data_IF_255199711024
#
_entry.id   IF_255199711024
#
_cell.length_a   1.000
_cell.length_b   1.000
_cell.length_c   1.000
_cell.angle_alpha   90.00
_cell.angle_beta   90.00
_cell.angle_gamma   90.00
#
_symmetry.space_group_name_H-M   'P 1'
#
loop_
_entity.id
_entity.type
_entity.pdbx_description
1 polymer ?
#
# COMPACT_ATOMS: atom_id res chain seq x y z
N UNK A 1 20.24 17.69 5.18
CA UNK A 1 19.71 17.73 4.18
C UNK A 1 18.48 18.42 4.31
N UNK A 2 18.72 19.36 3.71
CA UNK A 2 17.39 20.63 4.08
C UNK A 2 16.12 20.63 3.02
N UNK A 3 15.95 19.86 2.67
CA UNK A 3 15.48 19.97 1.51
C UNK A 3 15.22 18.45 0.95
N UNK A 4 13.73 18.08 0.82
CA UNK A 4 13.22 17.11 0.25
C UNK A 4 12.42 16.91 -0.62
N UNK A 5 12.51 15.94 -1.31
CA UNK A 5 11.49 16.24 -2.69
C UNK A 5 10.87 14.96 -3.12
N UNK A 6 9.23 15.12 -3.12
CA UNK A 6 8.86 13.33 -3.03
C UNK A 6 8.39 13.40 -4.37
N UNK A 7 7.86 12.39 -4.94
CA UNK A 7 7.12 11.97 -6.06
C UNK A 7 5.75 12.42 -6.00
N UNK A 8 4.56 12.57 -6.08
CA UNK A 8 3.52 11.78 -5.92
C UNK A 8 3.06 11.15 -7.18
N UNK A 9 2.75 9.57 -7.14
CA UNK A 9 2.08 9.21 -7.61
C UNK A 9 1.06 8.87 -8.31
N UNK A 10 0.02 9.69 -7.44
CA UNK A 10 -1.43 9.86 -7.55
C UNK A 10 -1.89 11.15 -9.02
N UNK A 11 -0.45 12.18 -8.15
CA UNK A 11 -1.09 13.41 -9.29
C UNK A 11 0.13 13.16 -10.08
N UNK A 12 1.45 12.58 -10.69
CA UNK A 12 2.83 12.04 -10.95
C UNK A 12 3.02 13.69 -10.89
N UNK A 13 3.11 14.23 -9.46
CA UNK A 13 4.18 15.86 -9.41
C UNK A 13 5.35 15.03 -8.53
N UNK A 14 5.65 16.45 -8.21
CA UNK A 14 6.92 16.46 -7.38
C UNK A 14 6.50 17.67 -6.31
N UNK A 15 6.31 17.13 -5.08
CA UNK A 15 6.13 18.04 -3.56
C UNK A 15 7.53 18.37 -2.67
N UNK A 16 7.85 19.46 -2.69
CA UNK A 16 8.61 19.74 -1.86
C UNK A 16 8.92 20.37 -0.62
N UNK A 17 9.89 19.57 0.21
CA UNK A 17 9.27 19.92 1.44
C UNK A 17 10.81 20.82 2.41
N UNK A 18 10.49 21.71 2.48
CA UNK A 18 11.57 22.93 3.27
C UNK A 18 11.90 22.16 4.74
N UNK A 19 11.85 21.75 5.59
CA UNK A 19 11.67 21.67 6.94
C UNK A 19 12.46 20.22 7.36
N UNK A 20 13.55 20.01 6.58
CA UNK A 20 14.22 18.64 6.47
C UNK A 20 13.67 17.52 6.54
N UNK A 21 14.37 16.15 7.17
CA UNK A 21 13.42 14.59 7.09
C UNK A 21 12.74 14.46 8.40
N UNK A 22 13.09 15.34 9.45
CA UNK A 22 12.03 15.39 10.79
C UNK A 22 10.68 16.10 10.23
N UNK A 23 10.45 16.80 9.54
CA UNK A 23 9.57 18.06 9.45
C UNK A 23 9.23 17.43 8.12
N UNK A 24 9.20 16.50 7.13
CA UNK A 24 8.76 15.46 6.13
C UNK A 24 8.07 14.47 7.13
N UNK A 25 8.53 13.75 7.47
CA UNK A 25 8.03 13.05 8.27
C UNK A 25 6.93 13.18 9.38
N UNK A 26 6.81 14.09 10.31
CA UNK A 26 5.68 14.73 10.87
C UNK A 26 4.82 15.18 9.81
N UNK A 27 5.06 16.14 9.02
CA UNK A 27 3.96 16.31 8.05
C UNK A 27 3.12 15.03 7.26
N UNK A 28 3.74 14.23 6.84
CA UNK A 28 3.09 12.71 6.41
C UNK A 28 2.62 12.23 7.48
N UNK A 29 2.83 12.06 8.78
CA UNK A 29 1.96 11.56 9.58
C UNK A 29 0.59 12.45 9.59
N UNK A 30 1.01 13.72 9.89
CA UNK A 30 -0.51 14.92 9.62
C UNK A 30 -1.38 13.91 8.59
N UNK A 31 -1.15 14.37 7.61
CA UNK A 31 -1.53 13.95 6.57
C UNK A 31 -2.09 12.36 6.06
N UNK A 32 -1.30 11.62 6.55
CA UNK A 32 -1.77 10.32 6.47
C UNK A 32 -3.11 9.79 8.00
N UNK A 33 -2.84 10.82 8.58
CA UNK A 33 -3.89 10.35 10.04
C UNK A 33 -5.20 11.36 9.16
N UNK A 34 -4.51 12.23 8.39
CA UNK A 34 -6.11 13.00 8.33
C UNK A 34 -6.97 12.49 7.23
N UNK A 35 -6.31 11.54 6.11
CA UNK A 35 -6.85 10.91 5.20
C UNK A 35 -7.22 9.42 5.89
N UNK A 36 -6.77 9.00 6.50
CA UNK A 36 -7.35 7.64 7.18
C UNK A 36 -8.76 8.18 8.15
N UNK A 37 -9.11 9.54 8.68
CA UNK A 37 -9.60 9.89 8.88
C UNK A 37 -10.88 10.24 8.22
N UNK A 38 -10.77 10.69 6.97
CA UNK A 38 -12.12 11.41 5.45
C UNK A 38 -12.28 9.61 5.05
N UNK A 39 -11.26 8.51 5.13
CA UNK A 39 -11.33 7.76 4.42
C UNK A 39 -12.78 6.55 5.59
N UNK A 40 -12.34 6.64 6.85
CA UNK A 40 -13.27 6.18 8.02
C UNK A 40 -14.85 7.08 7.80
N UNK A 41 -14.87 8.08 7.69
CA UNK A 41 -16.01 9.14 7.53
C UNK A 41 -16.91 8.47 6.26
N UNK A 42 -15.86 8.25 5.37
CA UNK A 42 -16.67 8.10 3.93
C UNK A 42 -17.13 6.86 4.47
N UNK A 43 -16.49 5.24 4.82
CA UNK A 43 -16.91 4.08 4.81
C UNK A 43 -18.52 4.02 5.74
N UNK A 44 -18.42 5.06 6.93
CA UNK A 44 -19.80 4.68 7.89
C UNK A 44 -20.32 5.78 7.18
N UNK A 45 -20.25 6.52 6.87
CA UNK A 45 -21.27 7.66 5.76
C UNK A 45 -22.00 6.33 4.63
N UNK A 46 -21.33 5.52 3.50
CA UNK A 46 -21.52 4.28 3.27
C UNK A 46 -22.14 3.63 3.95
N UNK A 47 -22.10 3.03 5.36
CA UNK A 47 -22.78 1.85 5.74
C UNK A 47 -24.03 2.20 6.45
N UNK A 48 -24.08 3.77 6.44
CA UNK A 48 -25.50 4.00 7.18
C UNK A 48 -26.29 4.63 6.07
N UNK A 49 -25.85 4.82 4.86
CA UNK A 49 -26.74 4.99 3.70
C UNK A 49 -27.05 3.19 3.03
N UNK A 50 -26.41 2.22 3.27
CA UNK A 50 -26.51 0.85 2.96
C UNK A 50 -28.19 0.72 4.48
N UNK A 51 -27.65 0.55 5.23
CA UNK A 51 -28.56 0.26 6.29
C UNK A 51 -29.79 0.71 6.40
N UNK A 52 -29.81 2.36 5.56
CA UNK A 52 -31.08 2.65 5.35
C UNK A 52 -31.92 2.29 4.80
N UNK A 53 -31.15 2.56 3.48
CA UNK A 53 -31.92 1.68 1.74
C UNK A 53 -32.56 0.01 2.84
N UNK A 54 -31.60 -0.83 3.38
CA UNK A 54 -31.97 -2.19 3.64
C UNK A 54 -33.76 -1.77 4.64
N UNK A 55 -33.50 -1.16 5.48
CA UNK A 55 -34.21 -0.41 6.26
C UNK A 55 -35.45 -0.67 5.50
N UNK A 56 -35.73 0.78 4.69
CA UNK A 56 -36.16 0.76 3.81
C UNK A 56 -37.02 0.08 3.33
N UNK A 57 -36.67 -0.90 2.19
CA UNK A 57 -36.53 -1.99 1.31
C UNK A 57 -37.38 -3.13 2.00
N UNK A 58 -37.02 -3.47 3.96
CA UNK A 58 -37.30 -4.45 4.54
C UNK A 58 -39.49 -3.63 4.97
N UNK A 59 -39.28 -2.51 5.06
CA UNK A 59 -40.93 -1.80 5.38
C UNK A 59 -41.28 -2.18 4.11
N UNK A 60 -40.84 -1.76 3.04
CA UNK A 60 -41.48 -1.68 1.98
C UNK A 60 -42.27 -2.87 1.73
N UNK A 61 -41.38 -3.87 1.28
CA UNK A 61 -41.83 -5.73 1.38
C UNK A 61 -42.60 -5.85 2.45
N UNK A 62 -42.87 -5.54 3.92
CA UNK A 62 -43.87 -5.84 4.88
C UNK A 62 -45.01 -5.64 4.73
N UNK A 63 -45.57 -4.57 4.42
CA UNK A 63 -46.56 -3.76 4.07
C UNK A 63 -47.25 -4.42 2.83
N UNK A 64 -46.28 -5.15 1.47
CA UNK A 64 -47.02 -5.62 0.47
C UNK A 64 -48.04 -6.95 1.36
N UNK A 65 -47.64 -7.90 2.14
CA UNK A 65 -48.23 -9.17 3.34
C UNK A 65 -49.28 -8.38 4.05
N UNK A 66 -49.63 -7.25 4.26
CA UNK A 66 -50.85 -6.98 5.09
C UNK A 66 -51.92 -6.51 5.27
N UNK A 67 -53.10 -7.33 4.89
CA UNK A 67 -54.28 -7.30 5.10
C UNK A 67 -55.50 -7.44 3.92
N UNK A 68 -56.42 -8.33 4.29
CA UNK A 68 -57.21 -8.30 3.32
C UNK A 68 -58.55 -7.16 3.06
N UNK A 69 -58.53 -6.13 3.99
CA UNK A 69 -59.27 -5.31 4.19
C UNK A 69 -58.73 -4.02 3.10
N UNK A 70 -59.83 -3.41 2.35
CA UNK A 70 -59.42 -2.23 1.15
C UNK A 70 -58.73 -1.06 1.67
N UNK A 71 -59.40 -0.78 2.87
CA UNK A 71 -58.57 0.54 3.38
C UNK A 71 -57.25 0.41 3.72
N UNK A 72 -56.87 -0.73 4.48
CA UNK A 72 -55.86 -0.77 4.97
C UNK A 72 -54.50 -1.23 3.83
N UNK A 73 -54.83 -1.66 2.76
CA UNK A 73 -54.73 -1.90 1.43
C UNK A 73 -54.21 -0.34 0.72
N UNK A 74 -54.32 0.42 0.79
CA UNK A 74 -54.41 1.81 -0.05
C UNK A 74 -53.65 2.69 0.79
N UNK A 75 -53.40 2.34 2.45
CA UNK A 75 -52.69 3.38 3.05
C UNK A 75 -51.19 2.43 2.88
N UNK A 76 -51.10 0.74 3.06
CA UNK A 76 -50.06 0.05 2.70
C UNK A 76 -49.34 0.57 1.81
N UNK A 77 -49.77 0.48 0.16
CA UNK A 77 -49.88 1.06 -1.25
C UNK A 77 -48.49 2.16 -0.89
N UNK A 78 -49.71 3.63 -0.36
CA UNK A 78 -48.89 4.50 0.05
C UNK A 78 -47.48 4.69 0.77
N UNK A 79 -47.58 3.83 1.89
CA UNK A 79 -46.30 3.96 2.75
C UNK A 79 -45.14 3.22 1.74
N UNK A 80 -45.21 2.30 1.06
CA UNK A 80 -44.64 1.08 0.28
C UNK A 80 -44.45 2.17 -1.09
N UNK A 81 -44.93 2.86 -1.92
CA UNK A 81 -44.76 3.88 -2.74
C UNK A 81 -43.54 4.80 -2.21
N UNK A 82 -44.07 5.63 -0.78
CA UNK A 82 -42.42 6.37 -0.59
C UNK A 82 -41.48 5.33 0.19
N UNK A 83 -40.99 4.33 1.07
CA UNK A 83 -40.53 3.96 1.16
C UNK A 83 -39.22 3.57 0.02
N UNK A 84 -40.03 2.97 -1.39
CA UNK A 84 -39.52 2.92 -2.36
C UNK A 84 -38.59 3.85 -3.39
N UNK A 85 -39.34 5.41 -2.97
CA UNK A 85 -38.82 6.16 -3.32
C UNK A 85 -37.23 7.09 -2.68
N UNK A 86 -37.86 6.70 -1.16
CA UNK A 86 -36.32 7.01 -0.14
C UNK A 86 -35.34 6.29 -0.66
N UNK A 87 -35.72 5.05 -0.85
CA UNK A 87 -35.02 4.09 -1.40
C UNK A 87 -34.15 4.52 -2.29
N UNK A 88 -34.46 4.91 -3.50
CA UNK A 88 -33.83 5.45 -5.21
C UNK A 88 -32.98 6.23 -4.75
N UNK A 89 -33.72 7.46 -3.71
CA UNK A 89 -32.36 8.63 -3.07
C UNK A 89 -31.75 7.98 -2.87
N UNK A 90 -31.32 7.60 -1.68
CA UNK A 90 -30.17 6.62 -0.85
C UNK A 90 -29.46 6.16 -2.17
N UNK A 91 -30.05 5.44 -2.75
CA UNK A 91 -29.00 4.41 -4.07
C UNK A 91 -28.22 5.41 -4.84
N UNK A 92 -28.89 6.09 -4.86
CA UNK A 92 -28.36 7.70 -5.79
C UNK A 92 -27.13 8.34 -5.45
N UNK A 93 -27.43 8.36 -4.12
CA UNK A 93 -26.36 8.76 -2.75
C UNK A 93 -25.25 8.43 -2.88
N UNK A 94 -25.71 6.94 -2.71
CA UNK A 94 -24.78 6.02 -2.27
C UNK A 94 -23.89 5.87 -3.53
N UNK A 95 -24.25 5.60 -4.81
CA UNK A 95 -23.45 5.73 -6.32
C UNK A 95 -22.70 7.22 -6.19
N UNK A 96 -23.31 8.43 -6.10
CA UNK A 96 -22.45 9.52 -6.58
C UNK A 96 -21.71 9.59 -5.31
N UNK A 97 -21.15 9.16 -3.92
CA UNK A 97 -19.65 8.66 -3.55
C UNK A 97 -19.25 8.14 -3.61
N UNK A 98 -18.34 8.33 -4.28
CA UNK A 98 -16.83 7.37 -5.42
C UNK A 98 -16.40 6.84 -4.13
N UNK A 99 -15.83 6.13 -5.35
CA UNK A 99 -15.47 4.81 -3.77
C UNK A 99 -13.92 5.40 -2.63
N UNK A 100 -14.42 5.31 -1.33
CA UNK A 100 -13.72 5.94 -0.94
C UNK A 100 -12.20 5.25 -1.01
N UNK A 101 -11.16 6.34 -1.10
CA UNK A 101 -9.92 5.54 -1.41
C UNK A 101 -8.80 5.20 -0.55
N UNK A 102 -8.28 4.11 0.00
CA UNK A 102 -7.79 3.68 1.29
C UNK A 102 -6.30 4.63 1.21
N UNK A 103 -5.67 5.34 1.94
CA UNK A 103 -4.49 6.16 1.95
C UNK A 103 -3.42 5.39 1.86
N UNK A 104 -2.96 5.82 0.70
CA UNK A 104 -1.67 5.30 -0.19
C UNK A 104 -0.72 4.91 1.19
N UNK A 105 -0.10 3.95 1.62
CA UNK A 105 0.77 3.44 2.32
C UNK A 105 2.00 3.12 1.05
N UNK A 106 3.65 4.06 1.76
CA UNK A 106 4.76 4.24 0.71
C UNK A 106 5.04 2.27 0.71
N UNK A 107 4.89 1.72 -0.51
CA UNK A 107 5.18 0.43 -1.00
C UNK A 107 6.57 0.15 -1.03
N UNK A 108 7.97 -0.34 -0.23
CA UNK A 108 8.84 -0.72 -0.86
C UNK A 108 8.81 -1.80 -2.00
N UNK A 109 8.48 -1.78 -3.00
CA UNK A 109 8.79 -3.55 -3.81
C UNK A 109 9.66 -3.43 -4.33
N UNK A 110 10.36 -4.38 -3.57
CA UNK A 110 11.84 -4.88 -3.62
C UNK A 110 11.60 -5.92 -4.70
N UNK A 111 11.97 -6.05 -5.68
CA UNK A 111 11.58 -6.76 -7.18
C UNK A 111 12.71 -7.65 -6.36
N UNK A 112 12.08 -9.36 -6.46
CA UNK A 112 13.03 -10.38 -6.26
C UNK A 112 14.24 -10.30 -7.08
N UNK A 113 15.51 -10.61 -7.00
CA UNK A 113 17.12 -10.28 -7.73
C UNK A 113 16.08 -11.71 -8.49
N UNK A 114 16.58 -11.83 -9.55
CA UNK A 114 16.61 -12.81 -10.80
C UNK A 114 17.83 -13.92 -10.19
N UNK A 115 17.02 -15.22 -10.19
CA UNK A 115 18.01 -16.23 -9.46
C UNK A 115 18.97 -16.37 -10.69
N UNK A 116 20.18 -16.12 -10.05
CA UNK A 116 21.91 -16.23 -10.59
C UNK A 116 21.95 -17.48 -10.22
N UNK A 117 22.23 -18.69 -11.21
CA UNK A 117 22.57 -20.34 -11.43
C UNK A 117 24.11 -20.29 -11.92
N UNK A 118 24.75 -21.35 -11.25
CA UNK A 118 26.25 -21.95 -12.14
C UNK A 118 27.46 -21.09 -11.34
N UNK A 119 28.23 -20.66 -12.08
CA UNK A 119 30.07 -20.31 -11.38
C UNK A 119 29.48 -18.70 -11.68
N UNK A 120 29.79 -17.81 -10.61
CA UNK A 120 29.89 -16.46 -10.74
C UNK A 120 31.27 -15.68 -10.65
N UNK A 121 32.00 -16.35 -10.29
CA UNK A 121 33.34 -15.89 -10.35
C UNK A 121 34.16 -16.66 -10.43
N UNK A 122 35.67 -16.78 -11.24
CA UNK A 122 36.36 -17.79 -11.22
C UNK A 122 37.38 -16.67 -11.16
N UNK A 123 38.73 -16.85 -10.54
CA UNK A 123 39.68 -17.09 -10.24
C UNK A 123 40.77 -17.89 -10.60
N UNK A 124 42.14 -17.94 -11.31
CA UNK A 124 43.36 -18.74 -11.62
C UNK A 124 44.87 -17.67 -11.61
N UNK A 125 45.37 -18.40 -10.83
CA UNK A 125 46.53 -18.36 -10.15
C UNK A 125 46.79 -16.70 -10.51
N UNK A 126 45.63 -15.94 -9.40
CA UNK A 126 46.26 -14.56 -9.16
C UNK A 126 46.66 -13.56 -8.05
N UNK A 127 47.85 -12.64 -8.48
CA UNK A 127 48.12 -12.01 -7.04
C UNK A 127 47.30 -10.71 -6.78
N UNK A 128 47.52 -10.60 -5.80
CA UNK A 128 46.77 -9.21 -5.24
C UNK A 128 47.99 -9.00 -3.82
N UNK A 129 47.65 -7.32 -4.09
CA UNK A 129 48.49 -6.44 -3.81
C UNK A 129 48.74 -5.30 -3.95
N UNK A 130 49.37 -4.13 -3.56
CA UNK A 130 49.09 -2.98 -3.56
C UNK A 130 50.89 -2.39 -4.50
N UNK A 131 50.77 -1.27 -5.64
CA UNK A 131 52.07 -1.03 -5.93
C UNK A 131 53.01 -0.60 -5.23
N UNK A 132 54.18 -1.22 -5.03
CA UNK A 132 55.27 -0.76 -4.43
C UNK A 132 55.50 -1.54 -3.02
N UNK A 133 53.90 -2.63 -2.43
CA UNK A 133 54.30 -3.82 -1.23
C UNK A 133 54.63 -5.17 -1.56
N UNK A 134 54.89 -5.96 -1.56
CA UNK A 134 54.69 -7.49 -1.28
C UNK A 134 53.59 -7.52 -1.81
N UNK A 135 53.54 -8.48 -2.04
CA UNK A 135 51.93 -9.45 -2.09
C UNK A 135 51.56 -9.92 -1.62
N UNK A 136 49.85 -9.67 -0.60
CA UNK A 136 49.57 -9.90 0.13
C UNK A 136 48.83 -11.55 -0.21
N UNK A 137 48.36 -11.90 -1.36
CA UNK A 137 48.25 -13.10 -1.86
C UNK A 137 48.99 -13.41 -2.94
N UNK A 138 49.19 -14.48 -3.08
CA UNK A 138 49.75 -15.26 -4.13
C UNK A 138 49.41 -16.59 -4.73
N UNK A 139 49.23 -16.70 -5.90
CA UNK A 139 48.71 -17.82 -6.68
C UNK A 139 47.25 -18.29 -5.98
N UNK A 140 46.49 -17.14 -5.91
CA UNK A 140 44.75 -17.54 -5.88
C UNK A 140 43.94 -18.13 -6.86
N UNK A 141 43.44 -19.69 -6.50
CA UNK A 141 42.76 -19.78 -7.33
C UNK A 141 41.58 -20.38 -6.89
N UNK A 142 40.38 -19.74 -6.98
CA UNK A 142 39.39 -20.23 -6.73
C UNK A 142 37.57 -19.82 -7.59
N UNK A 143 37.25 -20.37 -7.34
CA UNK A 143 35.65 -20.54 -8.19
C UNK A 143 34.62 -20.19 -7.11
N UNK A 144 33.44 -19.08 -6.93
CA UNK A 144 32.58 -19.42 -6.62
C UNK A 144 31.02 -19.37 -7.51
N UNK A 145 30.22 -19.98 -6.80
CA UNK A 145 29.23 -20.75 -7.05
C UNK A 145 28.32 -19.20 -6.68
N UNK A 146 27.30 -19.29 -7.84
CA UNK A 146 25.60 -18.69 -7.35
C UNK A 146 24.69 -19.23 -6.02
N UNK A 147 24.14 -18.64 -5.25
CA UNK A 147 23.16 -18.86 -4.21
C UNK A 147 23.95 -19.79 -3.30
N UNK A 148 24.91 -19.48 -2.65
CA UNK A 148 25.82 -19.89 -1.61
C UNK A 148 26.70 -18.37 -1.02
N UNK A 149 26.76 -19.08 0.56
CA UNK A 149 27.43 -17.90 1.27
C UNK A 149 28.78 -18.44 1.11
N UNK A 150 29.66 -17.43 1.23
CA UNK A 150 31.00 -17.81 1.56
C UNK A 150 31.51 -16.85 2.35
N UNK A 151 32.68 -17.16 3.26
CA UNK A 151 32.62 -16.62 4.14
C UNK A 151 34.81 -16.11 4.12
N UNK A 152 35.01 -14.95 4.19
CA UNK A 152 36.38 -14.70 4.12
C UNK A 152 37.11 -14.81 5.43
N UNK A 153 37.76 -15.84 6.46
CA UNK A 153 38.23 -15.57 7.65
C UNK A 153 39.94 -16.11 7.69
N UNK A 154 40.45 -15.13 8.49
CA UNK A 154 41.79 -14.86 8.93
C UNK A 154 42.27 -13.57 9.96
N UNK A 155 43.24 -13.36 10.24
CA UNK A 155 44.05 -12.48 11.17
C UNK A 155 44.13 -10.99 10.67
N UNK A 156 44.19 -10.15 11.11
CA UNK A 156 43.95 -8.86 10.50
C UNK A 156 45.16 -8.50 10.32
N UNK A 157 45.24 -8.02 9.23
CA UNK A 157 46.23 -7.47 8.07
C UNK A 157 46.44 -8.53 7.18
N UNK A 158 45.81 -9.96 6.64
CA UNK A 158 46.17 -10.91 6.31
C UNK A 158 45.66 -10.56 4.57
N UNK A 159 44.82 -9.31 4.35
CA UNK A 159 44.31 -8.91 3.29
C UNK A 159 42.34 -9.24 3.07
N UNK A 160 41.99 -9.39 4.26
CA UNK A 160 40.60 -9.88 3.86
C UNK A 160 39.96 -9.32 3.14
N UNK A 161 40.08 -7.51 3.34
CA UNK A 161 39.42 -6.61 3.04
C UNK A 161 39.71 -6.50 1.38
N UNK A 162 40.92 -6.37 0.75
CA UNK A 162 41.92 -6.50 -0.49
C UNK A 162 41.11 -7.34 -1.23
N UNK A 163 41.13 -8.88 -0.86
CA UNK A 163 40.26 -10.05 -1.61
C UNK A 163 39.38 -9.68 -2.02
#
# INVERSE_FOLDING_TARGET
>A
VNEIWEIDEQELGLIRYGLGYQGYVAQKRLQFGASVRLYQEQERRRQELERSARRLSLRATSYERLSTDSTARRKARKIARVASSQRVRVERELTGLGEPRPPARPRLLVKPAPEIHGTVITVSNCRIGFSGAASLIKSLTLRLRAGRRYGLVGPNGCGKSTF
#
